data_IF_910082446186
#
_entry.id   IF_910082446186
#
_cell.length_a   1.000
_cell.length_b   1.000
_cell.length_c   1.000
_cell.angle_alpha   90.00
_cell.angle_beta   90.00
_cell.angle_gamma   90.00
#
_symmetry.space_group_name_H-M   'P 1'
#
loop_
_entity.id
_entity.type
_entity.pdbx_description
1 polymer ?
#
# COMPACT_ATOMS: atom_id res chain seq x y z
N UNK A 1 42.69 -6.86 21.13
CA UNK A 1 42.45 -6.58 19.96
C UNK A 1 41.80 -8.30 19.65
N UNK A 2 40.47 -8.60 19.50
CA UNK A 2 39.75 -10.33 19.62
C UNK A 2 40.03 -9.84 17.67
N UNK A 3 40.57 -11.53 17.65
CA UNK A 3 40.42 -11.60 16.14
C UNK A 3 39.24 -12.45 16.26
N UNK A 4 37.65 -11.83 15.93
CA UNK A 4 36.98 -12.33 15.62
C UNK A 4 36.82 -13.38 14.21
N UNK A 5 36.52 -14.22 14.28
CA UNK A 5 36.45 -15.51 13.50
C UNK A 5 35.65 -15.44 12.19
N UNK A 6 36.89 -14.91 10.90
CA UNK A 6 35.55 -14.55 9.41
C UNK A 6 34.85 -15.45 9.18
N UNK A 7 33.42 -15.35 8.88
CA UNK A 7 32.18 -16.34 8.22
C UNK A 7 32.71 -16.80 6.52
N UNK A 8 32.64 -17.49 6.29
CA UNK A 8 32.80 -17.47 4.27
C UNK A 8 31.68 -17.03 4.24
N UNK A 9 31.94 -15.97 3.07
CA UNK A 9 31.05 -15.45 2.52
C UNK A 9 30.71 -16.09 1.25
N UNK A 10 29.76 -17.59 1.66
CA UNK A 10 29.27 -18.28 0.88
C UNK A 10 28.02 -18.50 0.64
N UNK A 11 26.76 -18.59 -0.45
CA UNK A 11 25.51 -18.45 -0.53
C UNK A 11 24.62 -19.22 1.18
N UNK A 12 25.38 -20.69 1.25
CA UNK A 12 24.77 -21.45 2.24
C UNK A 12 24.88 -20.22 3.90
N UNK A 13 26.13 -19.36 3.81
CA UNK A 13 26.20 -18.81 5.03
C UNK A 13 24.76 -17.63 5.20
N UNK A 14 24.75 -17.48 4.11
CA UNK A 14 23.28 -16.64 3.93
C UNK A 14 21.86 -17.21 3.90
N UNK A 15 22.08 -18.12 3.47
CA UNK A 15 20.48 -19.06 3.99
C UNK A 15 20.41 -19.59 4.70
N UNK A 16 21.18 -19.69 5.81
CA UNK A 16 20.96 -20.61 6.94
C UNK A 16 21.33 -19.21 7.92
N UNK A 17 21.49 -17.82 7.59
CA UNK A 17 21.51 -16.71 8.73
C UNK A 17 22.65 -16.91 9.46
N UNK A 18 23.89 -17.72 8.83
CA UNK A 18 25.14 -17.40 9.22
C UNK A 18 25.79 -16.54 9.74
N UNK A 19 25.61 -15.52 8.63
CA UNK A 19 25.74 -14.11 7.88
C UNK A 19 24.79 -13.18 7.48
N UNK A 20 24.74 -12.11 8.36
CA UNK A 20 23.80 -11.00 7.98
C UNK A 20 22.70 -10.89 8.94
N UNK A 21 22.72 -12.28 10.44
CA UNK A 21 22.32 -11.82 11.29
C UNK A 21 22.67 -11.39 12.61
N UNK A 22 23.57 -10.90 12.18
CA UNK A 22 24.62 -10.55 13.95
C UNK A 22 23.46 -8.24 13.89
N UNK A 23 23.24 -9.06 15.33
CA UNK A 23 22.76 -7.60 15.99
C UNK A 23 23.90 -6.19 15.89
N UNK A 24 25.10 -7.03 16.23
CA UNK A 24 26.54 -5.88 16.22
C UNK A 24 26.59 -5.41 14.48
N UNK A 25 25.94 -5.87 13.98
CA UNK A 25 25.98 -5.14 12.58
C UNK A 25 24.46 -4.72 12.21
N UNK A 26 23.31 -4.28 12.88
CA UNK A 26 22.08 -4.29 12.56
C UNK A 26 22.07 -2.52 13.24
N UNK A 27 21.80 -1.67 11.83
CA UNK A 27 22.05 -0.22 12.64
C UNK A 27 20.29 0.65 12.49
N UNK A 28 20.10 1.29 12.92
CA UNK A 28 18.73 2.27 12.04
C UNK A 28 18.88 2.57 11.71
N UNK A 29 18.51 2.46 9.61
CA UNK A 29 18.83 3.33 8.59
C UNK A 29 18.12 5.00 9.29
N UNK A 30 19.04 5.99 8.47
CA UNK A 30 19.06 7.31 8.57
C UNK A 30 17.89 7.68 8.42
N UNK A 31 17.28 8.47 8.75
CA UNK A 31 16.16 8.87 7.86
C UNK A 31 15.61 9.46 6.60
N UNK A 32 16.67 10.56 5.97
CA UNK A 32 16.67 10.35 4.59
C UNK A 32 16.20 9.00 3.87
N UNK A 33 17.17 7.86 4.08
CA UNK A 33 17.18 6.88 3.64
C UNK A 33 15.86 5.85 3.89
N UNK A 34 15.29 6.32 4.86
CA UNK A 34 13.32 5.81 4.91
C UNK A 34 13.07 6.64 4.10
N UNK A 35 12.88 8.06 4.29
CA UNK A 35 11.91 8.34 3.30
C UNK A 35 12.16 8.53 1.75
N UNK A 36 13.09 8.25 1.23
CA UNK A 36 13.51 7.51 -0.01
C UNK A 36 12.82 6.40 -0.38
N UNK A 37 13.29 5.47 0.04
CA UNK A 37 12.51 4.36 0.16
C UNK A 37 10.68 4.42 0.13
N UNK A 38 10.40 5.46 1.24
CA UNK A 38 8.98 5.48 0.92
C UNK A 38 8.21 5.94 0.16
N UNK A 39 9.26 6.86 -0.74
CA UNK A 39 8.96 7.97 -1.75
C UNK A 39 9.11 6.47 -3.06
N UNK A 40 10.02 5.93 -2.92
CA UNK A 40 10.42 5.09 -4.31
C UNK A 40 9.12 4.15 -4.26
N UNK A 41 8.83 3.90 -3.28
CA UNK A 41 7.73 2.97 -2.78
C UNK A 41 6.22 3.61 -3.10
N UNK A 42 6.54 4.87 -3.53
CA UNK A 42 4.66 5.91 -3.52
C UNK A 42 3.63 5.17 -2.15
N UNK A 43 4.18 4.43 -1.30
CA UNK A 43 3.49 4.11 -0.74
C UNK A 43 3.53 4.66 1.02
N UNK A 44 2.82 4.85 1.52
CA UNK A 44 2.98 5.56 3.26
C UNK A 44 2.25 3.94 4.29
N UNK A 45 3.14 3.78 5.32
CA UNK A 45 2.88 3.03 6.41
C UNK A 45 1.59 4.13 7.13
N UNK A 46 0.60 3.34 7.29
CA UNK A 46 -0.38 3.85 8.10
C UNK A 46 -1.10 2.70 9.19
N UNK A 47 -1.03 3.02 10.31
CA UNK A 47 -1.88 2.38 11.23
C UNK A 47 -3.42 2.64 11.52
N UNK A 48 -4.41 1.59 11.15
CA UNK A 48 -5.59 1.61 11.07
C UNK A 48 -6.23 0.60 11.97
N UNK A 49 -7.28 0.34 12.60
CA UNK A 49 -8.11 -0.06 13.03
C UNK A 49 -9.12 -1.33 12.35
N UNK A 50 -8.81 -2.26 11.76
CA UNK A 50 -10.32 -3.08 11.00
C UNK A 50 -10.91 -3.85 11.74
N UNK A 51 -12.30 -4.40 11.66
CA UNK A 51 -13.03 -5.17 12.53
C UNK A 51 -12.73 -6.97 12.39
N UNK A 52 -12.33 -7.80 13.22
CA UNK A 52 -11.83 -8.82 13.15
C UNK A 52 -12.42 -9.86 12.22
N UNK A 53 -13.53 -9.85 11.89
CA UNK A 53 -14.37 -10.47 10.93
C UNK A 53 -13.98 -10.06 8.95
N UNK A 54 -13.53 -8.99 9.26
CA UNK A 54 -13.17 -8.70 8.10
C UNK A 54 -11.66 -8.99 7.73
N UNK A 55 -10.87 -8.73 8.79
CA UNK A 55 -9.38 -9.71 8.24
C UNK A 55 -8.99 -10.85 8.36
N UNK A 56 -10.23 -11.56 9.18
CA UNK A 56 -10.47 -12.77 8.30
C UNK A 56 -11.01 -13.77 7.31
N UNK A 57 -11.77 -12.50 6.29
CA UNK A 57 -12.22 -12.86 5.67
C UNK A 57 -11.15 -11.92 4.24
N UNK A 58 -10.63 -11.21 4.34
CA UNK A 58 -9.33 -11.20 3.50
C UNK A 58 -8.39 -12.26 3.64
N UNK A 59 -8.01 -12.66 4.72
CA UNK A 59 -7.07 -13.85 4.82
C UNK A 59 -7.33 -15.23 3.97
N UNK A 60 -8.39 -15.65 3.87
CA UNK A 60 -9.04 -16.17 3.20
C UNK A 60 -9.21 -16.49 1.84
N UNK A 61 -10.10 -15.21 1.27
CA UNK A 61 -9.93 -14.27 0.11
C UNK A 61 -8.65 -14.36 -0.54
N UNK A 62 -7.47 -13.98 0.18
CA UNK A 62 -6.31 -13.92 -0.36
C UNK A 62 -5.78 -15.93 -0.59
N UNK A 63 -6.02 -16.37 0.20
CA UNK A 63 -5.79 -17.78 -0.11
C UNK A 63 -6.42 -18.61 -1.26
N UNK A 64 -7.41 -18.23 -1.76
CA UNK A 64 -8.28 -18.57 -2.84
C UNK A 64 -7.42 -17.91 -3.92
N UNK A 65 -7.26 -16.39 -4.24
CA UNK A 65 -6.81 -16.06 -5.26
C UNK A 65 -5.12 -16.27 -5.13
N UNK A 66 -4.18 -16.63 -4.79
CA UNK A 66 -3.19 -16.95 -4.29
C UNK A 66 -2.29 -15.83 -4.06
N UNK A 67 -2.78 -14.57 -3.51
CA UNK A 67 -1.69 -13.57 -3.18
C UNK A 67 -1.61 -13.27 -1.91
N UNK A 68 -0.80 -12.17 -1.34
CA UNK A 68 -1.24 -12.29 0.15
C UNK A 68 -2.30 -10.97 0.62
N UNK A 69 -2.62 -11.39 1.67
CA UNK A 69 -3.85 -10.16 2.44
C UNK A 69 -3.62 -9.07 2.59
N UNK A 70 -2.88 -8.58 2.53
CA UNK A 70 -2.32 -7.24 2.32
C UNK A 70 -1.70 -6.59 0.90
N UNK A 71 -1.78 -7.05 -0.14
CA UNK A 71 -1.47 -6.81 -1.53
C UNK A 71 -3.19 -6.34 -1.63
N UNK A 72 -4.10 -7.88 -1.60
CA UNK A 72 -5.60 -8.05 -1.71
C UNK A 72 -6.16 -6.94 -1.23
N UNK A 73 -5.89 -6.92 0.29
CA UNK A 73 -6.62 -5.48 1.10
C UNK A 73 -5.91 -3.75 0.53
N UNK A 74 -4.64 -3.80 -0.39
CA UNK A 74 -4.24 -2.44 -0.88
C UNK A 74 -5.34 -2.56 -2.17
N UNK A 75 -5.44 -3.54 -2.85
CA UNK A 75 -5.92 -3.86 -3.78
C UNK A 75 -7.57 -3.11 -3.56
N UNK A 76 -8.69 -3.48 -2.85
CA UNK A 76 -9.59 -3.63 -2.50
C UNK A 76 -9.76 -2.10 -2.26
N UNK A 77 -8.87 -1.82 -1.08
CA UNK A 77 -8.79 -0.07 -1.10
C UNK A 77 -8.69 1.50 -2.43
N UNK A 78 -7.85 0.90 -2.93
CA UNK A 78 -7.31 1.48 -4.04
C UNK A 78 -8.80 1.36 -5.19
N UNK A 79 -8.96 0.30 -5.54
CA UNK A 79 -10.35 0.04 -6.28
C UNK A 79 -11.64 1.20 -5.96
N UNK A 80 -11.78 0.79 -4.63
CA UNK A 80 -12.53 1.24 -3.98
C UNK A 80 -12.64 3.09 -4.04
N UNK A 81 -11.36 3.69 -3.62
CA UNK A 81 -11.28 4.77 -3.50
C UNK A 81 -11.48 5.49 -5.36
N UNK A 82 -10.80 4.95 -6.11
CA UNK A 82 -10.80 5.58 -7.64
C UNK A 82 -12.07 5.67 -8.21
N UNK A 83 -13.36 4.03 -7.51
CA UNK A 83 -14.54 4.15 -8.04
C UNK A 83 -15.12 5.33 -7.74
N UNK A 84 -15.71 5.53 -6.13
CA UNK A 84 -16.10 6.74 -6.19
C UNK A 84 -15.50 7.77 -5.90
N UNK A 85 -14.49 8.33 -6.18
CA UNK A 85 -14.07 9.16 -6.90
C UNK A 85 -15.03 10.03 -8.68
N UNK A 86 -14.63 8.66 -9.35
CA UNK A 86 -15.23 8.59 -10.59
C UNK A 86 -16.45 8.35 -10.66
N UNK A 87 -17.40 7.82 -9.42
CA UNK A 87 -18.57 7.93 -9.61
C UNK A 87 -19.01 9.09 -8.81
N UNK A 88 -18.24 10.29 -8.01
CA UNK A 88 -18.75 11.82 -7.74
C UNK A 88 -18.36 12.62 -8.95
N UNK A 89 -17.59 12.86 -9.65
CA UNK A 89 -17.40 13.63 -10.82
C UNK A 89 -18.27 13.63 -11.37
N UNK A 90 -18.42 12.30 -12.17
CA UNK A 90 -19.70 12.35 -13.02
C UNK A 90 -20.98 12.54 -12.22
N UNK A 91 -21.59 12.50 -11.34
CA UNK A 91 -22.60 12.97 -10.29
C UNK A 91 -22.54 14.69 -10.58
N UNK A 92 -21.63 15.37 -10.20
CA UNK A 92 -21.34 16.42 -10.61
C UNK A 92 -21.51 17.17 -11.90
N UNK A 93 -20.85 16.53 -13.23
CA UNK A 93 -20.87 16.71 -14.14
C UNK A 93 -22.64 16.41 -15.02
N UNK A 94 -23.33 15.70 -14.08
CA UNK A 94 -24.61 15.69 -14.69
C UNK A 94 -25.49 16.19 -14.26
N UNK A 95 -25.11 17.05 -13.13
CA UNK A 95 -25.81 18.29 -12.75
C UNK A 95 -25.64 19.33 -13.26
N UNK A 96 -24.36 19.40 -13.21
CA UNK A 96 -24.02 21.04 -14.10
C UNK A 96 -24.90 21.08 -15.49
N UNK A 97 -24.60 19.75 -15.98
CA UNK A 97 -25.76 19.58 -17.92
C UNK A 97 -27.03 19.98 -17.39
N UNK A 98 -27.72 19.58 -15.90
CA UNK A 98 -29.42 19.71 -15.91
C UNK A 98 -29.28 20.83 -15.75
N UNK A 99 -28.39 21.80 -15.19
CA UNK A 99 -28.33 22.92 -14.42
C UNK A 99 -28.61 24.33 -15.18
N UNK A 100 -27.28 23.67 -16.81
CA UNK A 100 -27.29 24.27 -17.69
C UNK A 100 -28.93 24.44 -18.57
N UNK A 101 -29.10 22.92 -19.20
CA UNK A 101 -30.67 22.92 -19.66
C UNK A 101 -31.48 23.84 -19.05
N UNK A 102 -31.92 23.95 -17.69
CA UNK A 102 -32.47 24.61 -17.08
C UNK A 102 -32.66 26.15 -17.33
N UNK A 103 -31.38 26.47 -16.99
CA UNK A 103 -31.08 28.20 -17.49
C UNK A 103 -30.91 28.30 -18.93
N UNK A 104 -31.14 27.53 -19.79
CA UNK A 104 -31.12 27.39 -21.21
C UNK A 104 -32.74 27.83 -21.42
N UNK A 105 -33.64 27.34 -20.98
CA UNK A 105 -34.64 26.72 -20.96
C UNK A 105 -35.73 27.86 -20.38
N UNK A 106 -35.22 28.40 -19.56
CA UNK A 106 -35.45 29.77 -18.51
C UNK A 106 -35.11 30.95 -19.40
N UNK A 107 -34.07 30.86 -20.41
CA UNK A 107 -33.39 32.45 -21.53
C UNK A 107 -34.85 31.93 -22.80
N UNK A 108 -35.15 30.74 -22.69
CA UNK A 108 -35.82 30.86 -24.55
C UNK A 108 -37.38 30.95 -23.98
N UNK A 109 -37.85 30.77 -22.98
CA UNK A 109 -38.99 31.31 -22.48
C UNK A 109 -38.89 32.88 -21.86
#
# INVERSE_FOLDING_TARGET
MSTAKKIPGTESAWDDRTLGSSEEHAALAPKDLQEQVEDALAMQMISIRLPKHIIKLFKALAQIEGIGYQPLMREALTRFAEGEARHVVMEMAREDKRQQKERESKKAA
#
